data_IF_223849506406
#
_entry.id   IF_223849506406
#
_cell.length_a   1.000
_cell.length_b   1.000
_cell.length_c   1.000
_cell.angle_alpha   90.00
_cell.angle_beta   90.00
_cell.angle_gamma   90.00
#
_symmetry.space_group_name_H-M   'P 1'
#
loop_
_entity.id
_entity.type
_entity.pdbx_description
1 polymer ?
#
# COMPACT_ATOMS: atom_id res chain seq x y z
N UNK A 1 68.41 2.20 45.00
CA UNK A 1 68.02 3.42 44.74
C UNK A 1 68.89 3.84 43.36
N UNK A 2 67.66 3.48 42.22
CA UNK A 2 68.31 4.17 40.70
C UNK A 2 67.21 3.38 40.44
N UNK A 3 65.59 4.10 40.18
CA UNK A 3 64.69 4.24 39.24
C UNK A 3 65.07 4.99 38.47
N UNK A 4 65.07 5.13 37.11
CA UNK A 4 64.81 6.15 36.19
C UNK A 4 63.72 5.00 34.94
N UNK A 5 62.49 4.77 35.01
CA UNK A 5 61.61 4.43 33.49
C UNK A 5 62.07 5.06 32.94
N UNK A 6 61.64 4.85 31.31
CA UNK A 6 61.66 5.32 29.88
C UNK A 6 60.60 5.25 30.09
N UNK A 7 59.63 6.40 29.93
CA UNK A 7 58.13 6.52 29.57
C UNK A 7 58.04 6.60 28.13
N UNK A 8 57.40 5.80 27.10
CA UNK A 8 56.93 5.97 25.70
C UNK A 8 56.39 6.55 25.35
N UNK A 9 56.72 7.81 24.21
CA UNK A 9 56.18 8.66 23.82
C UNK A 9 54.54 7.86 23.23
N UNK A 10 53.79 9.33 23.60
CA UNK A 10 52.27 9.03 22.64
C UNK A 10 51.44 8.99 21.42
N UNK A 11 51.72 7.54 21.25
CA UNK A 11 50.90 7.56 19.72
C UNK A 11 49.65 8.51 19.83
N UNK A 12 49.51 9.85 19.12
CA UNK A 12 48.45 10.12 18.94
C UNK A 12 47.71 9.36 18.15
N UNK A 13 46.69 9.41 18.40
CA UNK A 13 45.52 8.81 17.60
C UNK A 13 45.16 9.39 16.24
N UNK A 14 45.29 9.01 15.18
CA UNK A 14 45.29 9.98 13.73
C UNK A 14 43.47 9.95 13.62
N UNK A 15 43.15 10.49 14.24
CA UNK A 15 41.46 10.28 14.09
C UNK A 15 41.07 10.75 12.56
N UNK A 16 41.08 9.16 11.83
CA UNK A 16 40.44 9.56 10.19
C UNK A 16 39.31 9.97 10.06
N UNK A 17 39.12 11.62 9.29
CA UNK A 17 37.93 11.76 9.08
C UNK A 17 36.69 10.86 8.82
N UNK A 18 35.81 10.38 9.34
CA UNK A 18 34.65 9.63 8.76
C UNK A 18 34.11 10.51 7.42
N UNK A 19 34.23 9.84 6.18
CA UNK A 19 33.49 10.67 4.91
C UNK A 19 31.65 11.02 5.40
N UNK A 20 31.21 11.47 5.65
CA UNK A 20 29.89 11.34 5.78
C UNK A 20 28.78 10.50 4.70
N UNK A 21 28.73 9.24 5.06
CA UNK A 21 27.81 7.95 4.17
C UNK A 21 26.52 9.20 3.47
N UNK A 22 27.15 9.49 2.22
CA UNK A 22 25.73 9.88 1.73
C UNK A 22 24.56 9.01 1.81
N UNK A 23 23.70 10.28 2.44
CA UNK A 23 22.02 9.53 2.80
C UNK A 23 21.47 10.75 2.67
N UNK A 24 20.25 9.76 1.75
CA UNK A 24 18.86 10.73 1.42
C UNK A 24 17.69 10.58 2.89
N UNK A 25 17.15 11.65 2.93
CA UNK A 25 15.92 11.43 3.39
C UNK A 25 14.67 12.84 2.73
N UNK A 26 13.95 11.68 2.50
CA UNK A 26 13.34 10.34 2.96
C UNK A 26 14.41 9.51 1.86
N UNK A 27 14.83 8.33 1.82
CA UNK A 27 15.12 7.20 1.61
C UNK A 27 15.10 6.96 0.15
N UNK A 28 16.07 6.80 -0.58
CA UNK A 28 15.74 6.69 -2.21
C UNK A 28 15.07 6.24 -3.28
N UNK A 29 14.68 5.27 -2.52
CA UNK A 29 13.44 4.49 -3.12
C UNK A 29 12.05 5.33 -3.42
N UNK A 30 12.29 5.46 -1.78
CA UNK A 30 10.73 5.97 -1.36
C UNK A 30 10.82 7.76 -2.48
N UNK A 31 12.08 8.37 -2.31
CA UNK A 31 11.87 9.20 -3.49
C UNK A 31 10.96 8.48 -4.79
N UNK A 32 12.07 7.36 -5.81
CA UNK A 32 11.47 7.04 -6.33
C UNK A 32 10.03 6.70 -6.93
N UNK A 33 9.10 6.17 -5.79
CA UNK A 33 7.75 5.94 -5.81
C UNK A 33 7.40 7.00 -5.35
N UNK A 34 7.65 8.11 -5.11
CA UNK A 34 6.64 9.39 -4.68
C UNK A 34 6.42 10.23 -6.10
N UNK A 35 7.57 10.23 -6.17
CA UNK A 35 7.82 10.57 -8.00
C UNK A 35 6.66 9.84 -9.06
N UNK A 36 6.87 8.71 -8.72
CA UNK A 36 5.40 8.19 -9.71
C UNK A 36 3.63 8.52 -9.08
N UNK A 37 3.69 8.38 -7.85
CA UNK A 37 2.77 8.45 -7.38
C UNK A 37 1.75 9.93 -7.21
N UNK A 38 2.88 10.83 -7.30
CA UNK A 38 2.46 12.40 -7.75
C UNK A 38 1.78 12.58 -8.88
N UNK A 39 2.51 11.59 -10.43
CA UNK A 39 1.96 11.71 -11.63
C UNK A 39 0.87 11.20 -11.37
N UNK A 40 0.56 10.00 -11.14
CA UNK A 40 -0.89 9.28 -11.05
C UNK A 40 -1.91 10.48 -10.48
N UNK A 41 -1.35 10.60 -9.42
CA UNK A 41 -2.78 11.67 -8.71
C UNK A 41 -2.58 12.74 -9.67
N UNK A 42 -1.70 13.43 -10.15
CA UNK A 42 -1.68 14.59 -10.93
C UNK A 42 -2.59 14.19 -12.61
N UNK A 43 -2.55 13.51 -12.86
CA UNK A 43 -2.87 12.91 -14.13
C UNK A 43 -4.04 12.41 -14.24
N UNK A 44 -4.48 11.65 -13.26
CA UNK A 44 -6.13 10.87 -12.70
C UNK A 44 -6.06 9.24 -13.44
N UNK A 45 -4.28 8.38 -13.69
CA UNK A 45 -4.31 7.54 -14.13
C UNK A 45 -4.94 6.07 -13.89
N UNK A 46 -5.67 5.59 -14.61
CA UNK A 46 -6.75 4.56 -14.55
C UNK A 46 -6.21 3.50 -14.32
N UNK A 47 -5.26 2.72 -15.25
CA UNK A 47 -4.68 1.68 -15.91
C UNK A 47 -3.14 1.63 -15.86
N UNK A 48 -3.10 1.11 -14.68
CA UNK A 48 -1.32 1.19 -14.05
C UNK A 48 -0.58 -0.25 -14.04
N UNK A 49 0.67 -0.42 -15.10
CA UNK A 49 1.51 -0.99 -14.97
C UNK A 49 2.86 -0.80 -14.22
N UNK A 50 3.04 -1.90 -13.49
CA UNK A 50 4.93 -1.69 -13.36
C UNK A 50 5.28 -3.18 -13.71
N UNK A 51 6.59 -2.63 -14.68
CA UNK A 51 6.98 -3.75 -14.69
C UNK A 51 8.59 -3.82 -13.88
N UNK A 52 9.31 -5.38 -13.76
CA UNK A 52 9.96 -5.29 -12.87
C UNK A 52 9.57 -5.00 -11.18
N UNK A 53 8.65 -5.59 -10.94
CA UNK A 53 7.57 -4.93 -9.83
C UNK A 53 8.23 -5.47 -8.83
N UNK A 54 9.27 -6.05 -8.21
CA UNK A 54 10.02 -6.69 -7.43
C UNK A 54 9.23 -7.07 -6.16
N UNK A 55 9.20 -6.54 -4.96
CA UNK A 55 8.20 -6.68 -3.69
C UNK A 55 6.99 -5.96 -3.76
N UNK A 56 6.24 -5.40 -4.72
CA UNK A 56 5.28 -4.35 -5.30
C UNK A 56 5.17 -3.70 -4.17
N UNK A 57 5.90 -3.01 -3.40
CA UNK A 57 5.95 -1.64 -2.83
C UNK A 57 5.13 -0.62 -3.42
N UNK A 58 5.51 -0.64 -4.67
CA UNK A 58 5.41 0.42 -5.20
C UNK A 58 3.78 0.41 -5.64
N UNK A 59 3.44 -0.92 -5.66
CA UNK A 59 1.92 -1.09 -6.18
C UNK A 59 1.05 -0.86 -4.74
N UNK A 60 1.63 -1.37 -4.02
CA UNK A 60 1.01 -0.78 -2.33
C UNK A 60 0.77 0.28 -2.28
N UNK A 61 1.54 1.20 -2.84
CA UNK A 61 0.86 2.27 -2.61
C UNK A 61 0.20 3.25 -3.73
N UNK A 62 0.02 2.92 -4.77
CA UNK A 62 -0.67 2.77 -5.61
C UNK A 62 -1.57 2.64 -5.97
N UNK A 63 -2.14 1.52 -5.24
CA UNK A 63 -3.33 0.98 -4.73
C UNK A 63 -4.66 2.10 -3.89
N UNK A 64 -3.69 2.93 -3.29
CA UNK A 64 -4.17 4.17 -2.39
C UNK A 64 -4.95 4.86 -3.03
N UNK A 65 -4.52 5.52 -4.26
CA UNK A 65 -5.29 6.03 -5.16
C UNK A 65 -6.71 5.83 -5.99
N UNK A 66 -7.89 6.62 -5.70
CA UNK A 66 -9.12 6.24 -6.01
C UNK A 66 -9.15 6.27 -7.17
N UNK A 67 -8.33 6.93 -8.35
CA UNK A 67 -8.41 6.88 -9.78
C UNK A 67 -8.02 5.35 -10.37
N UNK A 68 -6.91 5.07 -10.01
CA UNK A 68 -6.42 3.51 -10.55
C UNK A 68 -7.87 2.78 -10.47
N UNK A 69 -8.10 2.00 -11.28
CA UNK A 69 -9.05 1.24 -11.67
C UNK A 69 -8.53 -0.60 -11.60
N UNK A 70 -7.22 -0.42 -12.61
CA UNK A 70 -6.27 -1.70 -13.17
C UNK A 70 -4.87 -1.38 -12.48
N UNK A 71 -4.57 -2.37 -11.62
CA UNK A 71 -3.05 -2.13 -11.08
C UNK A 71 -2.77 -3.58 -11.77
N UNK A 72 -1.58 -3.66 -12.22
CA UNK A 72 -0.73 -4.74 -12.45
C UNK A 72 0.42 -4.75 -12.61
N UNK A 73 1.18 -5.83 -11.50
CA UNK A 73 2.77 -5.81 -11.41
C UNK A 73 3.08 -7.09 -12.56
N UNK A 74 4.43 -6.91 -13.37
CA UNK A 74 5.09 -8.34 -13.75
C UNK A 74 6.56 -8.09 -13.49
N UNK A 75 6.88 -9.39 -13.00
CA UNK A 75 8.03 -9.62 -12.57
C UNK A 75 8.52 -11.39 -13.28
N UNK A 76 9.95 -11.38 -13.54
CA UNK A 76 10.23 -13.03 -13.85
C UNK A 76 10.52 -13.85 -12.88
N UNK A 77 10.15 -13.66 -11.32
CA UNK A 77 10.69 -13.82 -9.76
C UNK A 77 9.60 -15.03 -10.04
N UNK A 78 10.35 -15.72 -9.02
CA UNK A 78 9.44 -17.58 -8.78
C UNK A 78 7.84 -17.23 -8.56
N UNK A 79 7.03 -18.17 -9.07
CA UNK A 79 5.79 -17.58 -8.92
C UNK A 79 5.45 -18.11 -7.50
N UNK A 80 5.78 -19.01 -6.70
CA UNK A 80 5.56 -18.31 -5.07
C UNK A 80 5.63 -17.57 -4.44
N UNK A 81 7.21 -16.53 -4.76
CA UNK A 81 7.63 -15.88 -4.46
C UNK A 81 6.48 -14.60 -5.10
N UNK A 82 5.56 -14.52 -5.61
CA UNK A 82 4.78 -13.79 -6.42
C UNK A 82 3.22 -13.63 -5.86
N UNK A 83 3.26 -15.00 -5.09
CA UNK A 83 2.04 -15.56 -4.37
C UNK A 83 2.10 -14.60 -3.52
N UNK A 84 3.27 -15.02 -2.41
CA UNK A 84 3.15 -14.21 -1.29
C UNK A 84 3.28 -12.87 -1.07
N UNK A 85 3.89 -11.80 -2.43
CA UNK A 85 3.93 -10.85 -2.41
C UNK A 85 2.59 -9.76 -2.83
N UNK A 86 1.85 -10.97 -3.49
CA UNK A 86 0.00 -10.68 -3.74
C UNK A 86 -0.31 -10.94 -2.28
N UNK A 87 -0.05 -11.42 -1.57
CA UNK A 87 -1.26 -11.44 -0.40
C UNK A 87 -0.79 -10.04 0.23
N UNK A 88 0.27 -9.32 0.73
CA UNK A 88 0.43 -8.03 0.61
C UNK A 88 -0.90 -6.73 0.02
N UNK A 89 -1.08 -7.28 -0.87
CA UNK A 89 -1.98 -6.32 -2.25
C UNK A 89 -3.25 -6.75 -1.67
N UNK A 90 -3.57 -7.48 -0.76
CA UNK A 90 -5.04 -8.03 -0.45
C UNK A 90 -5.73 -7.06 -0.27
N UNK A 91 -7.31 -7.17 -0.33
CA UNK A 91 -8.13 -5.87 0.67
C UNK A 91 -7.87 -6.40 1.89
N UNK A 92 -8.17 -5.44 2.83
CA UNK A 92 -8.02 -5.37 4.51
C UNK A 92 -9.27 -5.19 4.74
N UNK A 93 -9.79 -5.44 5.96
CA UNK A 93 -10.90 -5.56 6.89
C UNK A 93 -11.44 -3.93 6.47
N UNK A 94 -10.78 -3.19 6.90
CA UNK A 94 -11.10 -1.45 6.43
C UNK A 94 -11.55 -1.33 5.14
N UNK A 95 -10.85 -2.05 4.05
CA UNK A 95 -11.74 -1.72 2.51
C UNK A 95 -12.89 -2.78 2.52
N UNK A 96 -13.54 -3.69 2.87
CA UNK A 96 -14.91 -4.02 3.13
C UNK A 96 -15.90 -2.94 4.07
N UNK A 97 -15.18 -2.49 5.04
CA UNK A 97 -16.29 -1.24 5.96
C UNK A 97 -16.08 -0.46 4.84
N UNK A 98 -15.39 0.57 4.26
CA UNK A 98 -15.03 1.15 3.79
C UNK A 98 -14.70 1.17 2.66
N UNK A 99 -15.82 0.30 1.38
CA UNK A 99 -15.06 0.05 0.33
C UNK A 99 -14.85 1.05 -0.42
N UNK A 100 -14.11 1.14 -2.13
CA UNK A 100 -13.71 2.52 -2.55
C UNK A 100 -15.13 2.71 -3.55
N UNK A 101 -15.37 4.20 -4.17
CA UNK A 101 -16.02 4.33 -5.01
C UNK A 101 -16.25 4.05 -6.55
N UNK A 102 -15.03 3.54 -6.68
CA UNK A 102 -14.95 2.57 -7.90
C UNK A 102 -14.11 1.27 -7.80
N UNK A 103 -14.22 0.59 -8.60
CA UNK A 103 -13.72 -0.70 -8.68
C UNK A 103 -11.98 -0.63 -9.22
N UNK A 104 -11.73 -1.56 -8.19
CA UNK A 104 -10.21 -1.90 -8.24
C UNK A 104 -9.77 -3.09 -8.57
N UNK A 105 -8.72 -3.79 -9.69
CA UNK A 105 -8.30 -4.95 -10.03
C UNK A 105 -6.83 -4.80 -9.80
N UNK A 106 -6.46 -5.73 -9.30
CA UNK A 106 -4.84 -5.82 -8.94
C UNK A 106 -4.23 -7.56 -9.31
N UNK A 107 -3.30 -7.29 -10.13
CA UNK A 107 -2.86 -8.57 -10.78
C UNK A 107 -1.58 -8.92 -10.85
N UNK A 108 -0.90 -9.75 -10.50
CA UNK A 108 0.12 -9.88 -10.56
C UNK A 108 0.69 -11.21 -11.58
N UNK A 109 1.24 -11.06 -12.87
CA UNK A 109 2.22 -11.81 -13.34
C UNK A 109 3.45 -12.46 -13.56
N UNK A 110 4.04 -13.40 -13.71
CA UNK A 110 5.07 -13.91 -13.76
C UNK A 110 5.51 -13.99 -15.60
N UNK A 111 5.93 -13.08 -15.90
CA UNK A 111 6.48 -13.13 -17.17
C UNK A 111 7.78 -12.43 -17.16
N UNK A 112 8.33 -12.07 -19.00
CA UNK A 112 9.36 -10.89 -18.97
C UNK A 112 8.86 -9.69 -19.73
N UNK A 113 9.18 -8.90 -19.32
CA UNK A 113 9.24 -7.40 -19.94
C UNK A 113 9.49 -7.52 -21.57
N UNK A 114 10.42 -8.39 -21.92
CA UNK A 114 10.65 -8.59 -23.50
C UNK A 114 9.66 -9.23 -24.08
N UNK A 115 8.18 -10.15 -23.79
CA UNK A 115 7.46 -10.41 -23.97
C UNK A 115 6.50 -9.80 -24.19
N UNK A 116 5.86 -10.32 -25.60
CA UNK A 116 4.19 -9.15 -25.75
C UNK A 116 3.01 -10.20 -25.08
N UNK A 117 2.18 -9.04 -24.01
CA UNK A 117 1.67 -9.46 -23.62
C UNK A 117 0.29 -8.70 -23.79
N UNK A 118 -0.72 -9.16 -24.85
CA UNK A 118 -1.95 -8.47 -24.78
C UNK A 118 -2.65 -8.08 -23.67
N UNK A 119 -2.61 -8.33 -22.62
CA UNK A 119 -3.85 -8.08 -21.49
C UNK A 119 -3.05 -6.50 -20.77
N UNK A 120 -1.79 -6.36 -21.64
CA UNK A 120 -1.14 -5.00 -20.86
C UNK A 120 -1.46 -3.70 -21.79
N UNK A 121 -2.13 -4.24 -23.26
CA UNK A 121 -2.65 -2.77 -24.38
C UNK A 121 -3.85 -2.07 -23.60
N UNK A 122 -3.31 -0.58 -24.18
CA UNK A 122 -4.07 0.21 -23.76
C UNK A 122 -4.02 0.61 -22.22
N UNK A 123 -3.12 0.63 -21.64
CA UNK A 123 -2.38 1.44 -20.30
C UNK A 123 -2.54 2.89 -20.28
N UNK A 124 -2.41 3.40 -19.12
CA UNK A 124 -2.75 5.08 -19.43
C UNK A 124 -1.32 5.21 -18.98
N UNK A 125 -0.58 4.05 -18.06
CA UNK A 125 1.31 4.04 -17.36
C UNK A 125 1.72 3.22 -17.17
N UNK A 126 2.70 2.53 -17.88
CA UNK A 126 3.79 1.64 -17.42
C UNK A 126 4.83 2.20 -16.89
N UNK A 127 5.26 1.73 -15.64
CA UNK A 127 6.58 1.91 -14.73
C UNK A 127 7.68 1.02 -14.95
N UNK A 128 9.18 1.20 -15.13
CA UNK A 128 10.23 0.32 -15.22
C UNK A 128 11.04 1.13 -14.38
N UNK A 129 10.82 0.72 -13.27
CA UNK A 129 11.82 1.40 -12.06
C UNK A 129 12.99 0.64 -11.46
N UNK A 130 14.13 0.98 -11.79
CA UNK A 130 15.31 0.41 -11.26
C UNK A 130 15.35 -1.25 -12.34
N UNK A 131 15.02 -0.62 -13.13
CA UNK A 131 14.69 -2.08 -14.23
C UNK A 131 15.63 -2.04 -15.28
N UNK A 132 16.41 -1.50 -16.28
CA UNK A 132 16.77 -1.71 -17.44
C UNK A 132 18.40 -2.28 -17.45
N UNK A 133 19.21 -1.60 -16.17
CA UNK A 133 20.13 -2.10 -15.60
C UNK A 133 20.32 -3.83 -15.52
N UNK A 134 19.31 -4.10 -15.31
CA UNK A 134 19.25 -5.59 -15.01
C UNK A 134 19.36 -6.73 -16.53
N UNK A 135 18.82 -5.59 -17.30
CA UNK A 135 18.83 -6.64 -18.84
C UNK A 135 20.00 -6.83 -19.35
N UNK A 136 20.20 -7.44 -19.75
CA UNK A 136 21.16 -8.26 -21.21
C UNK A 136 20.97 -7.67 -22.46
N UNK A 137 21.90 -7.38 -22.76
CA UNK A 137 22.03 -6.68 -24.23
C UNK A 137 20.87 -6.74 -25.14
N UNK A 138 20.90 -8.35 -25.20
CA UNK A 138 19.97 -8.51 -26.21
C UNK A 138 18.29 -8.41 -25.62
N UNK A 139 18.67 -8.60 -24.77
CA UNK A 139 16.60 -8.12 -23.95
C UNK A 139 16.36 -6.32 -23.90
N UNK A 140 17.32 -5.74 -23.13
CA UNK A 140 17.76 -4.39 -23.79
C UNK A 140 17.47 -3.96 -25.00
N UNK A 141 17.88 -4.76 -26.18
CA UNK A 141 17.38 -4.11 -27.09
C UNK A 141 15.98 -4.71 -27.66
N UNK A 142 15.34 -5.60 -27.35
CA UNK A 142 13.91 -6.21 -27.40
C UNK A 142 13.24 -4.73 -26.60
N UNK A 143 13.64 -4.37 -25.63
CA UNK A 143 12.72 -4.02 -24.50
C UNK A 143 11.78 -2.86 -25.33
N UNK A 144 12.52 -1.68 -26.18
CA UNK A 144 11.53 -0.15 -26.27
C UNK A 144 10.82 -1.15 -27.86
N UNK A 145 10.53 -2.46 -28.29
CA UNK A 145 9.61 -2.49 -29.30
C UNK A 145 8.45 -3.20 -28.67
N UNK A 146 9.00 -3.63 -27.50
CA UNK A 146 7.47 -4.23 -26.34
C UNK A 146 6.99 -3.33 -25.88
N UNK A 147 7.80 -2.20 -25.49
CA UNK A 147 6.83 -1.54 -24.08
C UNK A 147 6.51 0.01 -25.24
N UNK A 148 7.34 0.57 -26.32
CA UNK A 148 6.77 1.45 -26.51
C UNK A 148 6.04 1.41 -28.40
N UNK A 149 6.32 0.14 -28.80
CA UNK A 149 6.03 -0.49 -30.04
C UNK A 149 4.96 -1.08 -29.80
N UNK A 150 4.63 -1.93 -29.17
CA UNK A 150 3.69 -3.06 -29.00
C UNK A 150 2.43 -2.67 -28.09
N UNK A 151 3.10 -2.38 -26.57
CA UNK A 151 2.39 -1.64 -25.09
C UNK A 151 1.72 -0.32 -25.50
N UNK A 152 2.40 0.40 -26.06
CA UNK A 152 2.39 2.19 -26.51
C UNK A 152 1.49 2.20 -25.65
N UNK A 153 1.35 2.64 -24.26
CA UNK A 153 0.82 3.38 -23.17
C UNK A 153 1.08 4.79 -23.39
N UNK A 154 0.17 5.82 -23.04
CA UNK A 154 -0.04 6.71 -23.05
C UNK A 154 1.45 7.49 -22.64
N UNK A 155 1.70 7.17 -21.47
CA UNK A 155 3.29 7.27 -20.36
C UNK A 155 3.83 6.16 -20.40
N UNK A 156 5.11 6.59 -19.87
CA UNK A 156 5.98 5.54 -19.84
C UNK A 156 7.21 6.26 -18.82
N UNK A 157 7.24 5.55 -17.17
CA UNK A 157 8.30 6.24 -16.69
C UNK A 157 9.62 4.77 -16.24
N UNK A 158 10.77 5.44 -17.19
CA UNK A 158 11.72 4.65 -16.56
C UNK A 158 12.99 5.48 -15.68
N UNK A 159 13.13 4.63 -14.72
CA UNK A 159 14.62 5.09 -13.81
C UNK A 159 15.52 4.15 -13.98
N UNK A 160 16.47 4.78 -13.89
CA UNK A 160 17.46 3.86 -13.50
C UNK A 160 19.26 4.91 -12.92
N UNK A 161 20.11 4.04 -12.44
CA UNK A 161 21.23 4.49 -11.80
C UNK A 161 22.00 5.40 -12.66
N UNK A 162 22.27 6.58 -12.27
CA UNK A 162 23.08 7.75 -12.72
C UNK A 162 24.94 7.16 -12.39
N UNK A 163 25.59 6.52 -13.43
CA UNK A 163 26.86 6.41 -12.71
C UNK A 163 28.03 7.28 -12.76
N UNK A 164 27.39 8.79 -12.98
CA UNK A 164 28.25 9.92 -12.65
C UNK A 164 28.28 10.14 -11.10
N UNK A 165 27.30 9.22 -10.20
CA UNK A 165 27.03 9.90 -8.80
C UNK A 165 27.99 9.40 -8.24
N UNK A 166 28.15 7.71 -8.82
CA UNK A 166 29.00 7.03 -8.21
C UNK A 166 30.54 7.17 -7.44
N UNK A 167 30.82 8.10 -8.11
CA UNK A 167 32.10 8.71 -7.17
C UNK A 167 31.87 9.28 -5.63
N UNK A 168 30.69 9.83 -5.79
CA UNK A 168 30.09 10.25 -4.12
C UNK A 168 30.23 9.35 -3.23
N UNK A 169 29.77 8.04 -3.62
CA UNK A 169 29.96 6.87 -3.30
C UNK A 169 30.96 5.91 -2.80
N UNK A 170 31.88 6.46 -3.30
CA UNK A 170 33.78 6.11 -3.44
C UNK A 170 33.62 4.50 -4.18
N UNK A 171 32.57 4.57 -5.17
CA UNK A 171 32.52 3.22 -5.82
C UNK A 171 33.21 3.22 -7.81
N UNK A 172 33.52 2.56 -8.18
CA UNK A 172 34.81 2.74 -8.92
C UNK A 172 34.01 1.79 -10.13
N UNK A 173 32.44 1.24 -10.28
CA UNK A 173 32.07 1.25 -11.51
C UNK A 173 30.42 0.86 -11.64
N UNK A 174 29.60 0.09 -10.82
CA UNK A 174 28.81 -0.34 -10.14
C UNK A 174 28.54 -0.20 -9.33
N UNK A 175 27.06 0.33 -8.71
CA UNK A 175 26.94 0.38 -6.97
C UNK A 175 26.33 -1.13 -6.84
N UNK A 176 25.90 -2.08 -7.28
CA UNK A 176 25.30 -3.42 -7.59
C UNK A 176 25.76 -4.42 -8.25
N UNK A 177 26.38 -5.22 -7.08
CA UNK A 177 27.09 -6.77 -8.43
C UNK A 177 26.43 -6.97 -9.47
N UNK A 178 24.30 -7.18 -9.23
CA UNK A 178 23.57 -7.63 -9.93
C UNK A 178 23.27 -6.93 -10.98
N UNK A 179 23.63 -5.51 -11.22
CA UNK A 179 23.54 -4.62 -12.99
C UNK A 179 24.74 -5.17 -13.68
N UNK A 180 23.97 -5.06 -15.06
CA UNK A 180 24.75 -5.33 -16.26
C UNK A 180 25.37 -3.96 -16.93
N UNK A 181 24.96 -3.05 -16.25
CA UNK A 181 25.47 -1.56 -17.13
C UNK A 181 24.82 -0.95 -16.47
N UNK A 182 25.64 0.21 -16.13
CA UNK A 182 24.99 1.81 -14.87
C UNK A 182 25.19 3.03 -15.81
N UNK A 183 24.39 3.48 -16.68
CA UNK A 183 24.46 4.86 -17.57
C UNK A 183 25.63 6.21 -17.40
N UNK A 184 25.98 6.93 -17.69
CA UNK A 184 26.17 8.35 -17.41
C UNK A 184 24.60 8.93 -18.11
N UNK A 185 24.40 9.87 -17.58
CA UNK A 185 23.00 10.50 -18.37
C UNK A 185 23.21 11.30 -19.62
N UNK A 186 24.29 10.99 -20.32
CA UNK A 186 24.67 11.36 -21.91
C UNK A 186 23.89 9.78 -22.46
N UNK A 187 24.59 9.01 -21.80
CA UNK A 187 24.67 7.63 -22.57
C UNK A 187 22.63 6.97 -22.40
N UNK A 188 22.14 7.42 -20.84
CA UNK A 188 20.79 7.66 -20.75
C UNK A 188 19.70 8.55 -21.80
N UNK A 189 20.21 9.47 -21.86
CA UNK A 189 19.60 10.71 -22.76
C UNK A 189 19.81 9.83 -23.76
N UNK A 190 20.90 10.13 -24.89
CA UNK A 190 21.06 9.54 -25.86
C UNK A 190 20.21 8.21 -26.31
N UNK A 191 20.01 7.30 -25.29
CA UNK A 191 19.61 5.90 -25.62
C UNK A 191 17.74 6.88 -25.60
N UNK A 192 16.81 7.27 -24.37
CA UNK A 192 15.88 7.55 -24.78
C UNK A 192 15.96 8.59 -26.07
N UNK A 193 15.94 9.39 -25.76
CA UNK A 193 16.20 10.18 -27.40
C UNK A 193 16.19 9.14 -28.57
N UNK A 194 17.01 8.35 -29.03
CA UNK A 194 16.77 7.53 -29.97
C UNK A 194 15.26 6.62 -29.88
N UNK A 195 14.74 6.04 -28.54
CA UNK A 195 13.59 5.46 -28.04
C UNK A 195 12.09 6.38 -28.65
N UNK A 196 12.26 7.53 -28.22
CA UNK A 196 11.30 8.47 -28.40
C UNK A 196 10.87 8.80 -29.74
N UNK A 197 12.32 8.73 -30.53
CA UNK A 197 12.06 9.67 -31.69
C UNK A 197 11.54 8.24 -32.91
N UNK A 198 11.65 7.26 -32.20
CA UNK A 198 11.51 5.57 -33.44
C UNK A 198 9.95 5.50 -32.60
N UNK A 199 9.56 5.80 -31.66
CA UNK A 199 7.66 5.19 -31.15
C UNK A 199 7.21 6.56 -30.90
N UNK A 200 7.74 7.33 -31.36
CA UNK A 200 6.65 8.91 -31.79
C UNK A 200 6.04 9.43 -30.07
N UNK A 201 7.17 9.29 -29.36
CA UNK A 201 6.90 10.26 -27.61
C UNK A 201 8.09 11.25 -27.65
N UNK A 202 7.70 12.24 -26.65
CA UNK A 202 8.59 13.26 -26.27
C UNK A 202 9.08 12.65 -25.10
N UNK A 203 10.50 12.90 -24.66
CA UNK A 203 11.07 12.53 -23.41
C UNK A 203 11.48 14.13 -22.21
N UNK A 204 11.20 13.99 -21.26
CA UNK A 204 11.47 14.70 -20.37
C UNK A 204 12.41 14.11 -19.20
N UNK A 205 13.08 14.86 -18.83
CA UNK A 205 14.34 13.89 -18.38
C UNK A 205 14.54 14.74 -16.78
N UNK A 206 14.64 13.81 -15.85
CA UNK A 206 14.80 14.70 -14.17
C UNK A 206 15.19 13.52 -13.27
N UNK A 207 15.43 13.66 -12.37
CA UNK A 207 16.00 12.59 -11.59
C UNK A 207 15.39 12.45 -10.17
N UNK A 208 15.98 11.87 -8.93
CA UNK A 208 15.32 11.88 -7.54
C UNK A 208 17.34 11.80 -7.02
N UNK A 209 17.24 12.02 -5.58
CA UNK A 209 18.64 11.84 -4.86
C UNK A 209 19.18 13.19 -5.60
N UNK A 210 18.82 14.42 -5.06
CA UNK A 210 19.76 15.50 -5.18
C UNK A 210 21.21 15.34 -4.30
N UNK A 211 22.47 15.87 -5.27
CA UNK A 211 23.70 15.69 -5.12
C UNK A 211 24.07 16.81 -3.46
N UNK A 212 24.47 16.49 -2.73
CA UNK A 212 25.31 17.00 -1.70
C UNK A 212 25.51 18.30 -2.00
N UNK A 213 25.91 19.67 -1.31
CA UNK A 213 25.86 20.85 -1.84
C UNK A 213 27.41 20.59 -2.15
N UNK A 214 27.72 21.38 -3.48
CA UNK A 214 29.05 21.82 -4.15
C UNK A 214 29.64 20.54 -5.06
N UNK A 215 28.46 19.94 -5.45
CA UNK A 215 28.67 17.83 -5.66
C UNK A 215 27.83 18.26 -7.09
N UNK A 216 26.80 19.92 -7.23
CA UNK A 216 25.93 20.04 -8.40
C UNK A 216 25.90 19.26 -9.63
N UNK A 217 27.35 19.03 -9.95
CA UNK A 217 27.21 18.51 -11.31
C UNK A 217 27.47 17.44 -11.69
N UNK A 218 27.38 16.21 -11.03
CA UNK A 218 27.27 15.08 -10.73
C UNK A 218 25.66 14.71 -11.37
N UNK A 219 24.72 16.06 -11.15
CA UNK A 219 23.36 15.41 -11.02
C UNK A 219 22.60 14.49 -10.33
N UNK A 220 21.39 13.90 -10.77
CA UNK A 220 20.49 13.35 -9.82
C UNK A 220 21.31 11.96 -9.17
N UNK A 221 21.03 10.93 -8.35
CA UNK A 221 21.23 10.21 -8.13
C UNK A 221 20.73 8.57 -8.93
N UNK A 222 19.47 8.85 -8.93
CA UNK A 222 18.34 7.90 -9.95
C UNK A 222 18.03 9.00 -11.02
N UNK A 223 18.34 8.99 -12.02
CA UNK A 223 17.91 9.76 -13.53
C UNK A 223 16.41 8.77 -14.02
N UNK A 224 15.65 10.21 -14.12
CA UNK A 224 14.33 9.39 -14.69
C UNK A 224 14.29 9.80 -16.25
N UNK A 225 13.52 9.22 -17.08
CA UNK A 225 13.11 10.03 -18.12
C UNK A 225 11.58 9.23 -18.64
N UNK A 226 10.53 10.33 -18.39
CA UNK A 226 9.61 10.49 -18.38
C UNK A 226 8.91 10.69 -20.07
N UNK A 227 8.01 9.54 -20.48
CA UNK A 227 8.10 9.70 -22.14
C UNK A 227 6.82 9.88 -21.95
N UNK A 228 5.86 10.70 -22.98
CA UNK A 228 4.64 10.97 -23.40
C UNK A 228 4.14 10.78 -24.59
N UNK A 229 3.39 9.96 -24.82
CA UNK A 229 2.98 9.87 -26.47
C UNK A 229 2.35 11.18 -26.60
N UNK A 230 3.36 11.19 -27.89
CA UNK A 230 2.61 12.38 -29.28
C UNK A 230 1.22 12.42 -29.80
N UNK A 231 0.42 13.15 -29.25
CA UNK A 231 -1.23 13.04 -29.84
C UNK A 231 -2.07 12.41 -28.35
N UNK A 232 -1.02 12.48 -27.04
CA UNK A 232 -2.06 12.41 -25.94
C UNK A 232 -2.77 11.56 -25.57
N UNK A 233 -3.07 9.99 -25.86
CA UNK A 233 -3.85 8.40 -25.73
C UNK A 233 -2.85 7.96 -26.50
N UNK A 234 -3.28 6.78 -25.29
CA UNK A 234 -2.78 5.40 -26.22
C UNK A 234 -3.76 4.85 -26.96
N UNK A 235 -3.28 4.78 -28.08
CA UNK A 235 -4.32 4.31 -29.13
C UNK A 235 -5.38 3.16 -28.73
N UNK A 236 -6.23 4.06 -28.90
CA UNK A 236 -7.80 3.22 -29.06
C UNK A 236 -7.17 1.94 -30.59
N UNK A 237 -6.12 1.64 -30.02
CA UNK A 237 -5.67 0.14 -30.95
C UNK A 237 -7.34 -0.20 -31.10
N UNK A 238 -7.15 -0.57 -32.64
CA UNK A 238 -8.48 -1.90 -32.83
C UNK A 238 -8.33 -2.70 -32.03
N UNK A 239 -8.67 -3.13 -30.69
CA UNK A 239 -8.75 -4.28 -30.19
C UNK A 239 -9.29 -5.71 -30.87
N UNK A 240 -9.78 -5.31 -31.60
CA UNK A 240 -10.80 -6.20 -32.44
C UNK A 240 -9.52 -7.05 -33.96
N UNK A 241 -8.06 -6.61 -33.92
CA UNK A 241 -7.32 -7.64 -35.02
C UNK A 241 -5.95 -7.49 -34.10
N UNK A 242 -5.44 -7.94 -33.09
CA UNK A 242 -4.51 -8.62 -32.72
C UNK A 242 -4.93 -9.88 -32.11
N UNK A 243 -4.07 -11.08 -32.23
CA UNK A 243 -4.27 -12.02 -31.83
C UNK A 243 -4.43 -11.80 -30.38
N UNK A 244 -5.02 -12.67 -29.10
CA UNK A 244 -5.22 -12.75 -27.86
C UNK A 244 -3.65 -13.40 -27.52
N UNK A 245 -2.44 -12.98 -27.55
CA UNK A 245 -1.39 -13.43 -27.49
C UNK A 245 -0.88 -13.02 -25.58
N UNK A 246 -1.41 -14.23 -24.85
CA UNK A 246 -1.51 -14.23 -23.15
C UNK A 246 -0.38 -15.16 -23.24
N UNK A 247 0.98 -14.54 -22.64
CA UNK A 247 2.28 -15.43 -22.36
C UNK A 247 2.74 -15.37 -21.60
N UNK A 248 2.45 -13.85 -20.50
CA UNK A 248 2.23 -14.42 -18.96
C UNK A 248 1.74 -15.55 -18.00
N UNK A 249 2.09 -15.29 -16.91
CA UNK A 249 1.66 -16.40 -15.98
C UNK A 249 0.51 -15.65 -15.24
N UNK A 250 -0.52 -15.79 -15.04
CA UNK A 250 -1.15 -15.04 -13.86
C UNK A 250 -1.25 -15.47 -13.01
N UNK A 251 -0.64 -15.29 -11.58
CA UNK A 251 -0.20 -15.54 -9.99
C UNK A 251 -0.91 -15.38 -9.38
N UNK A 252 -1.28 -14.18 -8.99
CA UNK A 252 -1.98 -13.73 -8.22
C UNK A 252 -3.37 -12.39 -8.54
N UNK A 253 -4.55 -12.34 -8.35
CA UNK A 253 -5.02 -11.37 -9.13
C UNK A 253 -6.52 -11.28 -8.14
N UNK A 254 -6.47 -10.25 -7.67
CA UNK A 254 -7.55 -9.77 -6.48
C UNK A 254 -8.44 -8.72 -6.67
N UNK A 255 -9.64 -8.71 -6.56
CA UNK A 255 -10.64 -7.55 -7.01
C UNK A 255 -11.03 -6.75 -5.53
N UNK A 256 -10.95 -5.35 -5.39
CA UNK A 256 -11.42 -4.69 -4.21
C UNK A 256 -12.97 -4.37 -4.35
N UNK A 257 -13.26 -4.64 -2.13
CA UNK A 257 -14.45 -3.87 -2.45
C UNK A 257 -14.94 -2.74 -3.31
N UNK A 258 -16.00 -2.82 -3.58
CA UNK A 258 -16.24 -0.86 -4.47
C UNK A 258 -18.09 -0.80 -3.94
N UNK A 259 -18.55 0.43 -3.72
CA UNK A 259 -19.49 0.77 -4.17
C UNK A 259 -20.50 0.54 -5.43
N UNK A 260 -19.42 0.08 -6.92
CA UNK A 260 -20.13 0.05 -8.05
C UNK A 260 -20.72 -1.47 -8.10
N UNK A 261 -20.35 -2.39 -6.99
CA UNK A 261 -20.71 -3.59 -6.84
C UNK A 261 -21.96 -3.58 -5.44
N UNK A 262 -22.88 -4.35 -6.19
CA UNK A 262 -24.07 -4.34 -5.52
C UNK A 262 -24.32 -4.49 -4.27
N UNK A 263 -23.34 -6.05 -4.04
CA UNK A 263 -23.25 -6.27 -2.44
C UNK A 263 -22.76 -5.43 -1.46
N UNK A 264 -21.60 -4.63 -1.82
CA UNK A 264 -20.82 -3.70 -1.22
C UNK A 264 -21.50 -2.36 -0.74
N UNK A 265 -22.71 -1.80 -2.10
CA UNK A 265 -23.48 -0.97 -1.73
C UNK A 265 -24.79 -1.16 -1.12
N UNK A 266 -25.11 -1.97 -1.28
CA UNK A 266 -26.75 -2.62 -0.33
C UNK A 266 -26.08 -2.50 1.20
N UNK A 267 -25.19 -3.18 1.74
CA UNK A 267 -24.11 -3.33 2.85
C UNK A 267 -23.88 -1.94 3.45
N UNK A 268 -23.04 -0.34 2.56
CA UNK A 268 -23.00 0.74 3.27
C UNK A 268 -24.21 1.76 3.35
N UNK A 269 -24.67 1.21 2.34
CA UNK A 269 -26.15 1.87 2.17
C UNK A 269 -27.25 1.62 3.57
N UNK A 270 -27.56 -0.06 4.02
CA UNK A 270 -27.51 -0.39 4.88
C UNK A 270 -27.91 0.30 6.12
N UNK A 271 -26.11 0.19 7.05
CA UNK A 271 -25.54 1.05 7.46
C UNK A 271 -25.71 2.57 7.69
N UNK A 272 -25.62 3.65 7.03
CA UNK A 272 -25.27 4.52 6.88
C UNK A 272 -27.05 5.06 6.75
N UNK A 273 -28.11 4.03 6.48
CA UNK A 273 -29.64 4.38 6.82
C UNK A 273 -29.93 4.24 8.24
N UNK A 274 -29.67 3.35 8.93
CA UNK A 274 -29.74 2.93 10.35
C UNK A 274 -28.90 3.93 11.22
N UNK A 275 -27.99 4.07 10.71
CA UNK A 275 -27.16 5.45 11.52
C UNK A 275 -28.19 6.80 11.52
N UNK A 276 -28.70 7.40 10.73
CA UNK A 276 -29.64 8.64 10.55
C UNK A 276 -30.82 8.10 11.16
N UNK A 277 -31.49 6.98 11.01
CA UNK A 277 -32.68 6.37 11.30
C UNK A 277 -32.24 6.36 13.40
N UNK A 278 -31.39 6.11 13.70
CA UNK A 278 -31.09 6.03 15.39
C UNK A 278 -30.77 7.26 15.27
N UNK A 279 -30.55 8.47 14.80
CA UNK A 279 -29.96 9.62 15.07
C UNK A 279 -31.29 10.38 15.40
N UNK A 280 -32.39 10.43 14.48
CA UNK A 280 -33.67 10.58 14.36
C UNK A 280 -34.43 10.69 15.30
N UNK A 281 -34.58 9.22 15.78
CA UNK A 281 -35.08 8.49 17.08
C UNK A 281 -34.52 8.75 17.99
N UNK A 282 -33.40 8.85 18.30
CA UNK A 282 -32.78 9.83 19.39
C UNK A 282 -33.33 11.20 19.81
N UNK A 283 -33.41 12.09 18.37
CA UNK A 283 -33.89 13.69 18.71
C UNK A 283 -35.30 13.54 18.69
N UNK A 284 -36.12 12.56 18.16
CA UNK A 284 -37.47 12.24 18.30
C UNK A 284 -37.98 12.48 19.89
N UNK A 285 -37.30 11.22 20.99
CA UNK A 285 -37.39 11.13 21.54
C UNK A 285 -37.31 12.39 22.90
N UNK A 286 -36.08 13.07 22.66
CA UNK A 286 -35.25 13.89 23.71
C UNK A 286 -36.47 14.85 24.31
N UNK A 287 -37.42 15.59 23.64
CA UNK A 287 -38.36 16.25 24.54
C UNK A 287 -39.62 15.77 25.06
N UNK A 288 -39.35 14.39 24.89
CA UNK A 288 -40.21 13.09 25.50
C UNK A 288 -39.63 12.78 26.89
N UNK A 289 -38.46 12.60 26.78
CA UNK A 289 -37.61 12.36 28.37
C UNK A 289 -37.41 13.48 29.03
N UNK A 290 -37.19 14.74 28.89
CA UNK A 290 -37.02 16.19 28.98
C UNK A 290 -38.48 16.58 29.62
N UNK A 291 -39.64 15.86 29.07
CA UNK A 291 -41.01 16.25 29.93
C UNK A 291 -41.48 15.19 31.32
N UNK A 292 -40.17 14.32 31.37
CA UNK A 292 -39.97 13.12 32.21
C UNK A 292 -39.02 13.01 33.47
N UNK A 293 -37.64 13.75 33.19
CA UNK A 293 -36.68 13.74 33.65
C UNK A 293 -35.79 15.55 33.21
N UNK A 294 -35.50 15.45 34.45
CA UNK A 294 -34.62 17.54 34.24
C UNK A 294 -32.75 16.97 34.31
N UNK A 295 -32.64 16.25 33.36
CA UNK A 295 -31.00 15.71 33.31
C UNK A 295 -30.96 15.89 31.58
N UNK A 296 -29.74 16.23 31.40
CA UNK A 296 -29.28 16.72 30.16
C UNK A 296 -28.76 15.25 29.53
N UNK A 297 -29.32 15.07 27.96
CA UNK A 297 -28.55 13.77 27.84
C UNK A 297 -27.39 13.73 27.50
N UNK A 298 -26.79 12.55 27.72
CA UNK A 298 -25.37 11.94 26.76
C UNK A 298 -25.27 12.66 25.17
N UNK A 299 -23.42 12.99 24.66
CA UNK A 299 -23.74 13.34 23.60
C UNK A 299 -23.61 12.44 22.73
N UNK A 300 -24.15 12.68 21.46
CA UNK A 300 -24.61 11.31 20.15
C UNK A 300 -22.63 11.37 19.43
N UNK A 301 -21.80 10.89 20.66
CA UNK A 301 -20.57 11.32 19.68
C UNK A 301 -20.03 9.71 19.75
N UNK A 302 -20.72 8.98 19.37
CA UNK A 302 -20.38 7.36 19.28
C UNK A 302 -20.68 7.11 17.76
N UNK A 303 -21.12 7.93 17.20
CA UNK A 303 -21.68 7.31 15.31
C UNK A 303 -20.19 8.14 14.84
N UNK A 304 -19.70 7.68 14.20
CA UNK A 304 -18.53 8.11 12.96
C UNK A 304 -18.45 9.25 13.14
N UNK A 305 -17.24 10.10 12.77
CA UNK A 305 -16.65 11.30 12.02
C UNK A 305 -17.09 11.37 10.70
N UNK A 306 -18.51 12.18 10.68
CA UNK A 306 -19.47 12.74 9.21
C UNK A 306 -18.49 14.19 9.36
N UNK A 307 -18.63 15.09 8.21
CA UNK A 307 -18.29 16.29 8.26
C UNK A 307 -20.08 16.86 8.77
N UNK A 308 -19.94 18.09 9.26
CA UNK A 308 -21.93 18.60 9.71
C UNK A 308 -22.33 19.11 8.23
N UNK A 309 -23.66 18.71 8.69
CA UNK A 309 -24.44 19.40 7.49
C UNK A 309 -23.87 20.81 6.93
N UNK A 310 -24.12 21.18 5.90
CA UNK A 310 -24.32 23.25 5.66
C UNK A 310 -25.58 23.23 5.71
N UNK A 311 -25.66 24.92 6.17
CA UNK A 311 -27.07 25.16 6.36
C UNK A 311 -28.11 24.91 5.41
N UNK A 312 -27.63 25.17 3.90
CA UNK A 312 -28.79 24.50 2.84
C UNK A 312 -29.49 23.19 2.87
N UNK A 313 -28.10 22.13 3.62
CA UNK A 313 -28.42 20.85 4.04
C UNK A 313 -29.33 20.31 4.68
N UNK A 314 -29.32 21.26 5.97
CA UNK A 314 -29.83 21.17 6.93
C UNK A 314 -31.65 21.88 6.73
N UNK A 315 -31.57 22.59 5.96
CA UNK A 315 -32.57 23.24 4.98
C UNK A 315 -33.71 22.35 4.41
N UNK A 316 -32.92 21.56 3.19
CA UNK A 316 -33.42 20.77 2.74
C UNK A 316 -33.89 19.37 4.00
N UNK A 317 -33.06 19.09 5.01
CA UNK A 317 -33.23 18.01 5.68
C UNK A 317 -34.80 18.31 6.73
N UNK A 318 -34.55 19.74 6.99
CA UNK A 318 -35.90 20.38 7.59
C UNK A 318 -37.36 20.53 6.81
N UNK A 319 -37.18 20.46 5.55
CA UNK A 319 -38.31 20.45 4.57
C UNK A 319 -38.83 19.64 4.27
N UNK A 320 -38.05 18.25 4.27
CA UNK A 320 -38.91 16.90 4.45
C UNK A 320 -39.10 16.34 5.08
N UNK A 321 -40.40 15.54 4.53
CA UNK A 321 -41.13 14.88 5.85
C UNK A 321 -40.73 14.60 6.95
N UNK A 322 -41.30 14.43 8.23
CA UNK A 322 -40.61 14.28 9.25
C UNK A 322 -40.83 13.12 10.20
N UNK A 323 -40.03 12.39 10.74
CA UNK A 323 -40.18 10.93 11.68
C UNK A 323 -41.74 10.89 12.51
N UNK A 324 -42.00 10.14 12.46
CA UNK A 324 -43.48 9.71 13.16
C UNK A 324 -43.22 8.90 14.04
N UNK A 325 -44.09 8.27 14.74
CA UNK A 325 -44.41 7.31 15.43
C UNK A 325 -46.21 6.92 15.10
N UNK A 326 -46.14 5.43 15.26
CA UNK A 326 -47.50 4.83 15.53
C UNK A 326 -47.11 3.68 16.27
N UNK A 327 -47.75 3.72 17.67
CA UNK A 327 -48.16 2.50 18.72
C UNK A 327 -46.38 2.50 19.35
N UNK A 328 -45.60 1.61 18.68
CA UNK A 328 -44.58 1.08 19.54
C UNK A 328 -43.14 1.12 18.18
N UNK A 329 -43.81 1.49 17.33
CA UNK A 329 -42.95 1.57 15.86
C UNK A 329 -42.68 3.49 15.86
N UNK A 330 -41.19 3.56 15.02
CA UNK A 330 -40.74 4.72 14.56
C UNK A 330 -40.09 4.26 13.03
N UNK A 331 -40.97 5.77 12.65
CA UNK A 331 -41.04 5.92 10.70
C UNK A 331 -40.34 6.58 10.71
N UNK A 332 -39.26 6.31 9.76
CA UNK A 332 -37.83 7.85 9.22
C UNK A 332 -38.64 7.51 7.71
N UNK A 333 -39.28 8.32 6.96
CA UNK A 333 -39.77 8.40 5.54
C UNK A 333 -38.30 8.43 4.41
N UNK A 334 -38.30 7.60 3.81
CA UNK A 334 -37.09 7.51 3.00
C UNK A 334 -36.71 8.75 2.26
N UNK A 335 -38.13 9.55 1.93
CA UNK A 335 -37.72 10.96 1.29
C UNK A 335 -36.65 12.21 2.06
N UNK A 336 -37.04 12.21 3.76
CA UNK A 336 -36.14 12.43 4.51
C UNK A 336 -34.81 12.11 4.66
N UNK A 337 -34.73 10.79 4.22
CA UNK A 337 -33.15 9.97 4.37
C UNK A 337 -32.62 10.49 3.01
N UNK A 338 -33.07 10.64 1.46
CA UNK A 338 -32.50 11.27 1.04
C UNK A 338 -31.91 13.05 0.84
N UNK A 339 -32.92 13.56 2.06
CA UNK A 339 -32.13 14.85 2.31
C UNK A 339 -30.70 15.23 2.35
N UNK A 340 -30.22 13.39 2.91
CA UNK A 340 -29.18 13.92 3.60
C UNK A 340 -28.01 13.20 1.97
N UNK A 341 -27.07 14.61 2.14
CA UNK A 341 -26.03 14.71 0.76
C UNK A 341 -25.50 12.76 0.78
N UNK A 342 -24.64 12.43 1.39
CA UNK A 342 -24.42 10.55 1.04
C UNK A 342 -25.05 9.50 0.88
N UNK A 343 -26.65 9.90 1.11
CA UNK A 343 -27.73 8.73 0.89
C UNK A 343 -27.96 8.83 -0.17
N UNK A 344 -28.46 10.38 -0.48
CA UNK A 344 -28.61 10.69 -1.71
C UNK A 344 -27.76 10.55 -3.03
N UNK A 345 -26.24 10.29 -2.64
CA UNK A 345 -25.30 10.46 -3.79
C UNK A 345 -25.36 8.55 -4.22
N UNK A 346 -25.53 7.62 -2.87
CA UNK A 346 -25.40 6.43 -3.09
C UNK A 346 -26.49 5.92 -3.84
N UNK A 347 -27.45 6.32 -3.83
CA UNK A 347 -28.95 6.03 -4.82
C UNK A 347 -29.24 6.83 -6.27
N UNK A 348 -28.02 7.77 -6.40
CA UNK A 348 -28.15 9.06 -7.50
C UNK A 348 -29.53 9.75 -7.40
N UNK A 349 -29.62 9.94 -5.95
CA UNK A 349 -31.20 10.69 -6.13
C UNK A 349 -32.67 9.96 -6.18
N UNK A 350 -32.67 8.75 -5.83
CA UNK A 350 -33.47 7.93 -6.46
C UNK A 350 -34.04 7.48 -5.12
N UNK A 351 -35.53 7.48 -4.91
CA UNK A 351 -35.95 6.76 -3.88
C UNK A 351 -36.27 5.24 -4.35
N UNK A 352 -36.65 5.18 -5.55
CA UNK A 352 -36.67 3.45 -5.61
C UNK A 352 -35.45 2.70 -5.91
N UNK A 353 -34.59 3.44 -5.98
CA UNK A 353 -33.02 2.72 -6.34
C UNK A 353 -33.31 2.22 -4.55
N UNK A 354 -33.48 3.67 -3.38
CA UNK A 354 -32.96 3.23 -2.25
C UNK A 354 -33.87 2.24 -1.58
N UNK A 355 -35.42 2.40 -1.71
CA UNK A 355 -35.94 0.84 -1.68
C UNK A 355 -35.72 -0.27 -1.81
N UNK A 356 -35.58 -0.35 -2.99
CA UNK A 356 -35.33 -1.52 -3.66
C UNK A 356 -34.03 -2.48 -2.99
N UNK A 357 -32.77 -1.12 -3.00
CA UNK A 357 -31.68 -2.01 -1.76
C UNK A 357 -31.92 -1.84 -0.96
N UNK A 358 -33.02 -1.32 0.21
CA UNK A 358 -32.94 -1.91 1.49
C UNK A 358 -33.65 -2.81 1.54
N UNK A 359 -34.61 -3.08 0.48
CA UNK A 359 -35.97 -4.06 1.10
C UNK A 359 -35.73 -5.18 1.21
N UNK A 360 -34.01 -5.98 1.25
CA UNK A 360 -33.60 -6.63 1.71
C UNK A 360 -32.90 -6.91 3.15
N UNK A 361 -32.41 -5.82 3.50
CA UNK A 361 -31.61 -5.78 4.89
C UNK A 361 -32.65 -4.86 5.69
N UNK A 362 -33.40 -4.22 5.41
CA UNK A 362 -34.00 -3.32 6.40
C UNK A 362 -35.16 -3.29 6.68
N UNK A 363 -36.44 -3.81 7.78
CA UNK A 363 -37.87 -3.21 7.67
C UNK A 363 -37.91 -2.25 7.39
N UNK A 364 -38.99 -2.03 6.09
CA UNK A 364 -39.56 -1.03 5.22
C UNK A 364 -41.33 -0.76 5.97
N UNK A 365 -41.45 0.34 5.78
CA UNK A 365 -43.71 0.45 5.92
C UNK A 365 -43.90 -0.63 5.12
N UNK A 366 -45.62 -0.59 5.25
CA UNK A 366 -46.57 -1.98 4.37
C UNK A 366 -46.49 -0.98 2.86
N UNK A 367 -46.22 0.14 2.35
CA UNK A 367 -45.99 0.89 1.16
C UNK A 367 -45.25 1.12 0.72
N UNK A 368 -43.63 0.67 1.32
CA UNK A 368 -42.29 0.65 1.24
C UNK A 368 -41.66 2.33 2.01
N UNK A 369 -42.72 3.34 1.96
CA UNK A 369 -42.29 4.97 1.97
C UNK A 369 -41.55 5.21 3.23
N UNK A 370 -41.30 4.28 4.52
CA UNK A 370 -40.49 5.01 5.12
C UNK A 370 -39.86 3.56 5.98
N UNK A 371 -38.59 3.72 6.59
CA UNK A 371 -37.86 2.77 7.25
C UNK A 371 -38.55 2.57 8.87
N UNK A 372 -39.12 1.34 9.05
CA UNK A 372 -39.21 1.21 10.35
C UNK A 372 -38.12 0.12 11.15
N UNK A 373 -38.70 1.08 12.36
CA UNK A 373 -37.89 0.52 13.59
C UNK A 373 -38.65 -0.03 15.19
N UNK A 374 -38.44 -0.48 15.94
CA UNK A 374 -39.24 -0.30 17.61
C UNK A 374 -38.53 0.83 18.10
N UNK A 375 -39.30 2.03 18.75
CA UNK A 375 -39.22 3.32 18.98
C UNK A 375 -38.85 3.08 20.65
N UNK A 376 -38.93 2.20 21.55
CA UNK A 376 -38.61 2.19 22.72
C UNK A 376 -37.58 0.57 22.93
N UNK A 377 -36.84 0.33 21.85
CA UNK A 377 -35.94 -0.56 21.72
C UNK A 377 -34.61 -0.46 22.68
N UNK A 378 -34.14 -1.14 23.55
CA UNK A 378 -33.16 -0.60 24.31
C UNK A 378 -31.86 -0.80 23.24
N UNK A 379 -31.05 0.42 23.69
CA UNK A 379 -29.84 0.75 22.43
C UNK A 379 -28.83 -0.61 22.75
N UNK A 380 -28.82 -1.38 21.28
CA UNK A 380 -27.98 -2.37 21.32
C UNK A 380 -26.61 -1.83 21.51
N UNK A 381 -26.55 -1.22 22.95
CA UNK A 381 -24.91 -1.17 23.55
C UNK A 381 -24.46 -3.20 23.38
N UNK A 382 -23.56 -3.02 22.86
CA UNK A 382 -22.76 -4.14 23.30
C UNK A 382 -22.80 -3.82 24.81
N UNK A 383 -22.85 -4.57 25.69
CA UNK A 383 -22.87 -5.00 26.88
C UNK A 383 -21.08 -4.71 26.80
N UNK A 384 -20.24 -4.07 27.07
CA UNK A 384 -19.46 -4.38 27.54
C UNK A 384 -19.49 -5.08 29.46
N UNK A 385 -19.37 -6.16 29.15
CA UNK A 385 -19.05 -7.16 30.41
C UNK A 385 -18.17 -6.48 31.33
N UNK A 386 -17.81 -5.71 31.53
CA UNK A 386 -16.66 -4.98 32.29
C UNK A 386 -17.18 -3.60 32.93
N UNK A 387 -17.80 -3.72 34.30
CA UNK A 387 -17.76 -3.47 35.35
C UNK A 387 -18.45 -4.48 36.69
N UNK A 388 -18.16 -5.04 37.47
CA UNK A 388 -18.78 -5.40 38.79
C UNK A 388 -19.39 -6.96 38.61
N UNK A 389 -18.10 -7.30 39.35
CA UNK A 389 -17.79 -8.38 39.98
C UNK A 389 -16.96 -9.05 40.00
N UNK A 390 -15.39 -8.62 40.22
CA UNK A 390 -14.09 -9.16 41.00
C UNK A 390 -14.44 -9.73 42.52
N UNK A 391 -14.78 -10.64 43.20
CA UNK A 391 -14.40 -11.09 44.57
C UNK A 391 -13.30 -11.10 44.99
N UNK A 392 -12.92 -10.14 45.82
CA UNK A 392 -11.75 -9.75 46.67
C UNK A 392 -11.69 -11.22 47.33
N UNK A 393 -11.49 -11.99 46.55
CA UNK A 393 -10.78 -13.60 47.55
C UNK A 393 -9.33 -14.31 46.48
N UNK A 394 -8.55 -14.13 46.31
CA UNK A 394 -7.51 -15.17 46.02
C UNK A 394 -7.53 -15.79 47.31
N UNK A 395 -7.55 -17.10 46.94
CA UNK A 395 -7.17 -18.29 47.18
C UNK A 395 -5.28 -18.51 47.51
N UNK A 396 -4.39 -18.68 48.82
CA UNK A 396 -3.48 -19.13 48.35
C UNK A 396 -3.20 -20.18 47.44
N UNK A 397 -2.33 -20.24 45.86
CA UNK A 397 -2.01 -20.72 45.51
C UNK A 397 -0.56 -21.76 46.22
N UNK A 398 -1.33 -23.25 46.03
CA UNK A 398 -0.16 -24.23 46.65
C UNK A 398 0.74 -24.41 45.88
N UNK A 399 2.00 -24.72 46.34
CA UNK A 399 3.20 -25.02 45.64
C UNK A 399 3.31 -26.01 44.41
N UNK A 400 3.42 -25.77 42.99
CA UNK A 400 4.19 -26.97 42.18
C UNK A 400 3.89 -27.85 42.27
N UNK A 401 3.76 -29.21 41.79
CA UNK A 401 4.40 -30.65 41.20
C UNK A 401 4.90 -30.80 39.96
N UNK A 402 6.00 -30.60 39.44
CA UNK A 402 6.60 -31.43 38.25
C UNK A 402 5.81 -31.48 37.22
N UNK A 403 6.81 -31.09 35.72
CA UNK A 403 6.34 -31.39 34.18
C UNK A 403 7.73 -32.25 34.13
N UNK A 404 7.87 -33.38 33.12
CA UNK A 404 8.80 -33.37 32.92
C UNK A 404 9.81 -33.30 31.62
N UNK A 405 10.45 -33.62 31.09
CA UNK A 405 12.05 -32.99 30.40
C UNK A 405 11.65 -33.33 29.39
N UNK A 406 12.12 -32.42 28.37
CA UNK A 406 12.18 -32.93 26.74
C UNK A 406 13.03 -32.03 25.75
N UNK A 407 14.02 -32.07 25.28
CA UNK A 407 15.41 -31.83 25.31
C UNK A 407 15.81 -30.77 24.55
N UNK A 408 16.95 -29.93 25.37
CA UNK A 408 17.75 -28.78 24.78
C UNK A 408 18.13 -28.86 23.32
N UNK A 409 17.81 -27.71 22.91
CA UNK A 409 18.50 -26.98 21.83
C UNK A 409 19.68 -25.81 22.01
N UNK A 410 21.25 -25.96 22.18
CA UNK A 410 21.59 -25.41 23.09
C UNK A 410 22.79 -23.92 21.67
N UNK A 411 22.38 -23.02 22.03
CA UNK A 411 23.70 -21.85 21.86
C UNK A 411 22.64 -20.96 22.74
N UNK A 412 23.52 -20.74 23.47
CA UNK A 412 23.68 -18.87 24.36
C UNK A 412 24.97 -19.08 25.16
N UNK A 413 26.04 -18.17 25.02
CA UNK A 413 27.15 -18.13 25.39
C UNK A 413 27.05 -17.00 26.33
N UNK A 414 27.26 -16.92 27.61
CA UNK A 414 27.36 -15.96 28.39
C UNK A 414 27.16 -16.23 30.11
N UNK A 415 28.17 -16.35 30.54
CA UNK A 415 28.92 -15.62 31.49
C UNK A 415 29.74 -16.79 32.24
N UNK A 416 31.34 -16.25 32.77
CA UNK A 416 32.46 -16.88 33.30
C UNK A 416 32.70 -17.11 34.95
N UNK A 417 32.90 -18.10 35.23
CA UNK A 417 33.85 -17.96 36.63
C UNK A 417 33.53 -18.43 37.87
N UNK A 418 34.04 -19.26 38.94
CA UNK A 418 35.19 -19.87 38.59
C UNK A 418 35.15 -21.25 39.31
N UNK A 419 35.71 -22.37 39.62
CA UNK A 419 36.85 -23.46 39.84
C UNK A 419 36.56 -24.46 39.97
N UNK A 420 38.09 -24.65 39.89
CA UNK A 420 38.61 -26.06 40.17
C UNK A 420 39.70 -26.87 38.29
N UNK A 421 40.90 -26.23 38.33
CA UNK A 421 41.82 -26.83 38.06
C UNK A 421 42.38 -28.26 38.91
N UNK A 422 42.70 -29.28 38.22
CA UNK A 422 43.70 -29.33 37.55
C UNK A 422 43.93 -30.68 36.62
N UNK A 423 44.58 -30.63 35.40
CA UNK A 423 45.86 -31.72 34.82
C UNK A 423 45.17 -32.88 34.09
N UNK A 424 46.10 -33.49 33.10
CA UNK A 424 46.46 -33.04 31.73
C UNK A 424 46.03 -33.97 30.92
N UNK A 425 46.88 -33.66 29.76
CA UNK A 425 47.07 -34.23 28.37
C UNK A 425 46.74 -34.30 27.32
N UNK A 426 47.64 -33.75 26.35
CA UNK A 426 48.12 -33.75 24.87
C UNK A 426 47.05 -33.14 23.91
N UNK A 427 47.27 -32.24 23.37
CA UNK A 427 48.39 -32.18 22.09
C UNK A 427 47.08 -32.93 21.04
N UNK A 428 47.45 -32.57 19.75
CA UNK A 428 46.53 -31.31 18.91
C UNK A 428 46.12 -32.00 17.65
N UNK A 429 45.82 -31.13 16.93
CA UNK A 429 45.18 -31.59 14.89
C UNK A 429 44.39 -32.35 14.92
N UNK A 430 43.07 -31.74 14.00
CA UNK A 430 42.70 -32.64 12.83
C UNK A 430 41.84 -30.87 12.47
N UNK A 431 42.36 -30.33 11.01
CA UNK A 431 41.83 -29.80 9.81
C UNK A 431 40.56 -31.19 9.39
N UNK A 432 39.83 -30.65 8.96
CA UNK A 432 39.06 -31.12 7.60
C UNK A 432 37.97 -30.05 7.31
N UNK A 433 38.31 -29.41 6.25
CA UNK A 433 37.20 -28.91 5.15
C UNK A 433 36.12 -29.36 4.63
N UNK A 434 34.97 -28.64 5.00
CA UNK A 434 34.40 -29.11 3.26
C UNK A 434 32.86 -29.01 3.89
N UNK A 435 31.97 -27.65 4.10
CA UNK A 435 30.01 -27.57 3.67
C UNK A 435 30.08 -26.41 2.74
N UNK A 436 29.84 -26.22 1.52
CA UNK A 436 29.45 -25.44 0.79
C UNK A 436 27.91 -24.40 1.14
N UNK A 437 27.98 -23.40 2.02
CA UNK A 437 27.19 -22.64 1.82
C UNK A 437 25.84 -22.51 0.55
N UNK A 438 25.03 -22.54 1.08
CA UNK A 438 23.74 -21.77 0.70
C UNK A 438 23.44 -20.63 -0.15
N UNK A 439 23.69 -20.70 -1.88
CA UNK A 439 23.01 -19.16 -1.82
C UNK A 439 21.56 -18.72 -2.22
N UNK A 440 20.91 -18.21 -1.82
CA UNK A 440 19.80 -17.99 -1.82
C UNK A 440 18.79 -17.03 -0.82
N UNK A 441 19.83 -15.97 -0.14
CA UNK A 441 19.09 -14.99 0.33
C UNK A 441 20.25 -13.80 0.27
N UNK A 442 20.09 -12.64 -0.44
CA UNK A 442 20.91 -10.92 0.18
C UNK A 442 20.37 -10.26 1.28
N UNK A 443 21.25 -10.25 2.39
CA UNK A 443 20.69 -9.36 3.41
C UNK A 443 19.86 -8.36 2.79
N UNK A 444 18.79 -8.04 3.77
CA UNK A 444 17.91 -6.82 3.65
C UNK A 444 18.29 -5.41 3.73
N UNK A 445 19.65 -5.07 2.96
CA UNK A 445 19.94 -3.84 3.01
C UNK A 445 20.53 -3.15 1.67
N UNK A 446 19.88 -3.86 0.86
CA UNK A 446 20.15 -4.08 -0.59
C UNK A 446 19.10 -2.75 -1.34
N UNK A 447 18.33 -2.43 -0.74
CA UNK A 447 17.59 -1.35 -1.67
C UNK A 447 17.24 -0.05 -0.89
N UNK A 448 18.50 0.16 -0.02
CA UNK A 448 18.24 1.59 0.59
C UNK A 448 19.25 2.70 -0.34
N UNK A 449 19.68 2.72 -1.24
CA UNK A 449 20.53 3.45 -2.00
C UNK A 449 20.15 3.64 -3.42
#
# INVERSE_FOLDING_TARGET
MEEKNTQCESESEVEIPRVPAITFDPQLYIQRYQFVTDLVDKYQLKKVADLGCGDAVLLRHLKMYPCVQVLVGVDIMREHTLQWIGYNLSPLVADYVMPRDLDLTVTLYQGSVVEKDSRLLGFDLITCIELIEHLNSDDLARFPEVVFGYLSPSMVIISTPNSEFNPLFEVKTVRNSDHKFEWSRKEFQSWALGVAKTYNYSVEFTGVGEPPAGSESVGFCTQIGLFRKNGGKAAELCVSEQPDQHVYNPVYTVKYPSLQQDKYLKKVLSQKVLQEVYKSRATYLLPLKEQEAGKEPPPLSWFTYEPPLSEDEKARVAASPKPFSVEDKFFVPLQRLLAYPRLNQLVGGSEERMRSLLASEITLSSDGSAVEIVLHDPPDVPYDDDDDDYPDDYPDVPDHPDVPDHPDDPDDPDHDDPDHDPDPHHDPDHHDPDHPGDPDHPPDDFWDL
#
